data_IF_583686690510
#
_entry.id   IF_583686690510
#
_cell.length_a   1.000
_cell.length_b   1.000
_cell.length_c   1.000
_cell.angle_alpha   90.00
_cell.angle_beta   90.00
_cell.angle_gamma   90.00
#
_symmetry.space_group_name_H-M   'P 1'
#
loop_
_entity.id
_entity.type
_entity.pdbx_description
1 polymer ?
#
# COMPACT_ATOMS: atom_id res chain seq x y z
N UNK A 1 21.98 -5.26 -7.57
CA UNK A 1 21.46 -5.03 -6.64
C UNK A 1 20.37 -5.74 -6.51
N UNK A 2 20.00 -6.21 -5.28
CA UNK A 2 18.69 -6.55 -5.23
C UNK A 2 17.63 -5.70 -4.08
N UNK A 3 16.46 -5.21 -4.94
CA UNK A 3 15.47 -4.68 -3.74
C UNK A 3 14.50 -5.56 -3.81
N UNK A 4 13.89 -5.92 -2.67
CA UNK A 4 12.58 -6.55 -2.33
C UNK A 4 11.14 -5.19 -2.21
N UNK A 5 9.92 -5.38 -3.16
CA UNK A 5 8.83 -4.51 -2.81
C UNK A 5 7.82 -5.49 -2.69
N UNK A 6 7.28 -5.17 -1.34
CA UNK A 6 6.16 -6.36 -0.59
C UNK A 6 5.04 -5.27 -1.10
N UNK A 7 3.50 -5.88 -1.34
CA UNK A 7 2.60 -4.83 -1.08
C UNK A 7 1.85 -5.15 -0.07
N UNK A 8 1.60 -4.53 1.08
CA UNK A 8 0.84 -4.69 1.88
C UNK A 8 -0.90 -3.88 1.38
N UNK A 9 -1.39 -3.17 2.46
CA UNK A 9 -2.74 -2.63 2.86
C UNK A 9 -3.14 -1.38 3.26
N UNK A 10 -3.65 -0.16 3.14
CA UNK A 10 -3.87 0.67 4.01
C UNK A 10 -4.76 0.11 4.91
N UNK A 11 -5.26 -1.50 5.02
CA UNK A 11 -6.51 -2.16 5.77
C UNK A 11 -5.47 -3.01 6.69
N UNK A 12 -4.08 -2.68 6.88
CA UNK A 12 -3.13 -3.23 7.63
C UNK A 12 -3.41 -2.16 8.69
N UNK A 13 -3.58 -0.98 8.58
CA UNK A 13 -3.78 -0.24 9.49
C UNK A 13 -5.02 0.77 9.44
N UNK A 14 -6.30 0.47 8.87
CA UNK A 14 -7.39 1.33 8.95
C UNK A 14 -8.14 -0.31 8.39
N UNK A 15 -8.12 -1.47 9.10
CA UNK A 15 -9.16 -2.56 9.09
C UNK A 15 -10.59 -1.87 9.69
N UNK A 16 -11.55 -2.48 8.18
CA UNK A 16 -12.77 -2.30 8.31
C UNK A 16 -13.25 -3.34 9.04
N UNK A 17 -15.04 -3.49 9.08
CA UNK A 17 -15.32 -3.98 9.89
C UNK A 17 -15.47 -5.68 8.67
N UNK A 18 -15.56 -6.65 9.20
CA UNK A 18 -15.01 -7.85 8.14
C UNK A 18 -13.70 -8.00 7.43
N UNK A 19 -12.45 -7.06 8.01
CA UNK A 19 -11.45 -7.26 7.55
C UNK A 19 -10.63 -7.97 8.30
N UNK A 20 -10.62 -8.56 9.49
CA UNK A 20 -9.73 -8.82 10.22
C UNK A 20 -8.66 -9.85 10.06
N UNK A 21 -9.17 -11.20 8.61
CA UNK A 21 -7.90 -12.19 8.60
C UNK A 21 -7.17 -10.97 7.51
N UNK A 22 -7.88 -10.08 6.49
CA UNK A 22 -7.18 -9.32 5.52
C UNK A 22 -6.52 -8.23 6.09
N UNK A 23 -6.89 -7.50 6.98
CA UNK A 23 -5.99 -6.76 8.19
C UNK A 23 -4.43 -7.39 8.22
N UNK A 24 -4.93 -9.07 9.10
CA UNK A 24 -4.08 -9.66 9.76
C UNK A 24 -2.86 -10.20 9.12
N UNK A 25 -3.38 -10.67 7.05
CA UNK A 25 -2.88 -10.92 6.12
C UNK A 25 -1.65 -9.74 5.88
N UNK A 26 -2.30 -8.24 5.40
CA UNK A 26 -1.61 -7.33 5.07
C UNK A 26 -0.49 -6.65 6.42
N UNK A 27 -1.19 -6.97 7.53
CA UNK A 27 -0.51 -6.95 8.61
C UNK A 27 0.83 -7.36 8.97
N UNK A 28 0.60 -8.56 8.62
CA UNK A 28 1.71 -9.30 8.58
C UNK A 28 2.91 -8.83 7.61
N UNK A 29 2.43 -8.22 6.62
CA UNK A 29 3.19 -7.99 5.54
C UNK A 29 4.11 -6.79 6.22
N UNK A 30 3.64 -5.74 6.94
CA UNK A 30 4.44 -4.52 7.22
C UNK A 30 4.86 -5.22 8.50
N UNK A 31 4.44 -5.83 9.31
CA UNK A 31 5.34 -6.02 10.10
C UNK A 31 6.54 -6.63 10.03
N UNK A 32 6.53 -7.35 8.81
CA UNK A 32 7.70 -8.31 8.49
C UNK A 32 8.56 -7.28 7.37
N UNK A 33 8.39 -6.03 7.23
CA UNK A 33 9.16 -5.51 6.42
C UNK A 33 10.90 -4.88 7.16
N UNK A 34 10.85 -4.45 8.36
CA UNK A 34 11.67 -3.87 8.87
C UNK A 34 12.78 -5.35 9.59
N UNK A 35 11.88 -6.42 9.59
CA UNK A 35 13.15 -7.66 10.35
C UNK A 35 13.73 -8.25 8.86
N UNK A 36 13.26 -8.16 7.72
CA UNK A 36 13.65 -8.80 6.13
C UNK A 36 14.58 -7.64 5.74
N UNK A 37 14.21 -6.37 6.40
CA UNK A 37 15.87 -5.34 5.72
C UNK A 37 17.01 -6.19 6.79
N UNK A 38 16.50 -5.73 7.84
CA UNK A 38 17.55 -6.30 9.12
C UNK A 38 18.42 -7.47 8.88
N UNK A 39 17.71 -8.70 8.31
CA UNK A 39 18.33 -10.12 8.14
C UNK A 39 18.71 -9.66 7.03
N UNK A 40 18.64 -9.06 5.93
CA UNK A 40 19.00 -9.07 4.58
C UNK A 40 20.07 -8.44 4.61
N UNK A 41 20.67 -6.93 5.43
CA UNK A 41 21.51 -6.39 5.22
C UNK A 41 22.69 -6.91 4.61
N UNK A 42 23.49 -8.04 5.96
CA UNK A 42 24.08 -8.89 5.48
C UNK A 42 24.57 -8.96 3.92
N UNK A 43 23.97 -9.70 2.91
CA UNK A 43 23.83 -9.30 1.56
C UNK A 43 23.36 -8.55 0.69
N UNK A 44 23.68 -7.18 1.14
CA UNK A 44 22.87 -6.21 0.52
C UNK A 44 21.73 -6.06 -0.21
N UNK A 45 20.49 -6.89 0.52
CA UNK A 45 19.26 -6.77 -0.03
C UNK A 45 18.61 -5.78 0.90
N UNK A 46 17.81 -4.57 0.16
CA UNK A 46 16.71 -4.09 0.54
C UNK A 46 15.48 -4.70 0.52
N UNK A 47 14.39 -4.42 1.54
CA UNK A 47 13.38 -4.42 1.48
C UNK A 47 12.19 -3.76 1.92
N UNK A 48 11.47 -2.98 1.16
CA UNK A 48 10.26 -1.91 1.55
C UNK A 48 8.67 -2.72 1.32
N UNK A 49 7.80 -1.89 1.37
CA UNK A 49 6.81 -2.26 1.63
C UNK A 49 5.68 -1.35 0.83
N UNK A 50 5.01 -1.36 0.09
CA UNK A 50 3.88 -0.27 -0.49
C UNK A 50 2.55 -0.72 -0.09
N UNK A 51 1.92 -0.10 0.81
CA UNK A 51 0.76 0.07 1.25
C UNK A 51 -0.44 1.10 0.79
N UNK A 52 -0.81 0.64 -0.58
CA UNK A 52 -1.25 1.36 -1.40
C UNK A 52 -3.07 1.37 -0.95
N UNK A 53 -3.86 2.77 -1.48
CA UNK A 53 -5.49 3.03 -1.15
C UNK A 53 -5.84 2.39 -1.90
N UNK A 54 -7.20 2.62 -2.49
CA UNK A 54 -7.92 2.50 -3.26
C UNK A 54 -7.61 3.26 -4.62
N UNK A 55 -6.94 2.25 -5.79
CA UNK A 55 -6.28 2.12 -6.83
C UNK A 55 -7.47 2.04 -7.91
N UNK A 56 -7.52 2.59 -9.41
CA UNK A 56 -8.31 2.27 -10.33
C UNK A 56 -8.23 1.21 -10.77
N UNK A 57 -8.34 0.01 -10.45
CA UNK A 57 -7.44 -1.11 -10.98
C UNK A 57 -9.68 -1.80 -11.97
N UNK A 58 -9.09 -2.34 -12.98
CA UNK A 58 -10.50 -2.91 -13.72
C UNK A 58 -11.20 -3.86 -12.45
N UNK A 59 -10.79 -3.98 -11.58
CA UNK A 59 -11.45 -5.15 -10.86
C UNK A 59 -12.66 -3.79 -10.10
N UNK A 60 -12.04 -2.43 -9.34
CA UNK A 60 -12.92 -1.27 -8.92
C UNK A 60 -13.46 -0.79 -9.66
N UNK A 61 -13.37 -0.45 -10.95
CA UNK A 61 -13.67 0.37 -12.00
C UNK A 61 -14.94 -0.40 -12.07
N UNK A 62 -15.28 -1.77 -12.01
CA UNK A 62 -16.54 -2.77 -12.54
C UNK A 62 -17.19 -2.56 -11.66
N UNK A 63 -17.00 -1.67 -10.45
CA UNK A 63 -18.44 -1.28 -9.34
C UNK A 63 -18.57 -0.32 -9.56
N UNK A 64 -20.39 -0.13 -9.40
CA UNK A 64 -21.38 0.55 -9.43
C UNK A 64 -20.92 2.20 -9.00
N UNK A 65 -21.13 3.05 -10.40
CA UNK A 65 -20.42 4.44 -9.91
C UNK A 65 -20.99 5.20 -8.75
N UNK A 66 -21.43 4.67 -8.06
CA UNK A 66 -22.22 5.32 -6.51
C UNK A 66 -21.57 4.55 -5.63
N UNK A 67 -20.75 3.17 -5.71
CA UNK A 67 -19.60 2.76 -5.16
C UNK A 67 -18.34 3.32 -5.14
N UNK A 68 -18.04 3.57 -6.27
CA UNK A 68 -16.80 4.60 -6.35
C UNK A 68 -17.52 5.65 -5.96
N UNK A 69 -18.11 6.38 -6.30
CA UNK A 69 -18.45 8.09 -5.82
C UNK A 69 -18.03 7.68 -4.10
N UNK A 70 -18.61 6.85 -3.66
CA UNK A 70 -18.95 6.70 -2.14
C UNK A 70 -17.24 6.79 -1.58
N UNK A 71 -16.16 5.56 -2.09
CA UNK A 71 -14.96 5.63 -2.28
C UNK A 71 -14.20 6.92 -2.04
N UNK A 72 -14.28 7.61 -3.42
CA UNK A 72 -13.45 9.07 -3.24
C UNK A 72 -14.03 10.32 -2.38
N UNK A 73 -15.03 9.97 -1.81
CA UNK A 73 -15.67 10.92 -1.18
C UNK A 73 -14.95 10.91 0.45
N UNK A 74 -14.14 9.81 0.78
CA UNK A 74 -13.30 9.79 1.65
C UNK A 74 -12.14 10.02 1.79
N UNK A 75 -11.18 10.22 0.50
CA UNK A 75 -9.99 10.56 0.05
C UNK A 75 -10.26 12.25 0.05
N UNK A 76 -9.06 12.61 1.29
CA UNK A 76 -9.10 14.26 0.90
C UNK A 76 -8.67 15.10 0.36
N UNK A 77 -7.94 14.00 -0.57
CA UNK A 77 -7.10 14.58 -1.56
C UNK A 77 -5.74 13.83 -2.40
N UNK A 78 -5.66 14.21 -3.65
CA UNK A 78 -6.39 14.52 -4.25
C UNK A 78 -8.00 13.64 -4.45
N UNK A 79 -8.75 14.08 -5.05
CA UNK A 79 -10.58 13.84 -5.23
C UNK A 79 -10.47 12.43 -6.21
N UNK A 80 -9.74 11.31 -6.46
CA UNK A 80 -10.06 10.45 -7.36
C UNK A 80 -8.97 9.22 -6.63
N UNK A 81 -9.51 7.71 -7.42
CA UNK A 81 -8.89 6.93 -6.73
C UNK A 81 -7.23 7.33 -7.49
N UNK A 82 -6.40 6.69 -6.63
CA UNK A 82 -5.32 6.35 -7.31
C UNK A 82 -5.19 5.55 -8.51
N UNK A 83 -4.24 6.26 -9.60
CA UNK A 83 -4.10 5.52 -10.56
C UNK A 83 -2.79 4.04 -10.35
N UNK A 84 -2.54 3.26 -11.07
CA UNK A 84 -2.11 2.25 -11.45
C UNK A 84 -0.35 2.66 -11.58
N UNK A 85 -0.23 3.40 -12.36
CA UNK A 85 0.67 3.89 -12.92
C UNK A 85 1.58 5.38 -12.17
N UNK A 86 1.17 5.50 -10.85
CA UNK A 86 1.48 6.08 -9.76
C UNK A 86 1.93 5.18 -8.63
N UNK A 87 1.27 3.78 -8.50
CA UNK A 87 1.83 2.65 -7.90
C UNK A 87 3.17 2.51 -8.44
N UNK A 88 3.36 2.06 -9.54
CA UNK A 88 4.47 1.88 -10.64
C UNK A 88 5.73 3.03 -10.22
N UNK A 89 4.88 4.30 -10.51
CA UNK A 89 5.90 5.24 -10.24
C UNK A 89 6.83 4.88 -9.13
N UNK A 90 5.77 4.92 -8.00
CA UNK A 90 6.65 4.46 -6.20
C UNK A 90 8.06 3.18 -6.27
N UNK A 91 7.24 2.15 -7.09
CA UNK A 91 8.06 1.18 -7.42
C UNK A 91 9.33 1.19 -7.95
N UNK A 92 9.23 2.33 -9.18
CA UNK A 92 10.69 2.72 -9.56
C UNK A 92 11.31 3.77 -8.59
N UNK A 93 10.75 4.36 -8.03
CA UNK A 93 11.50 5.73 -6.54
C UNK A 93 12.38 4.17 -5.89
N UNK A 94 11.52 3.62 -5.40
CA UNK A 94 12.08 2.39 -4.49
C UNK A 94 13.22 1.53 -5.15
N UNK A 95 13.27 1.32 -6.23
CA UNK A 95 14.44 0.51 -7.14
C UNK A 95 15.44 1.75 -6.78
N UNK A 96 15.09 2.66 -7.23
CA UNK A 96 16.46 3.85 -7.46
C UNK A 96 16.83 4.59 -6.54
N UNK A 97 16.19 4.34 -5.49
CA UNK A 97 16.61 5.57 -3.94
C UNK A 97 17.50 4.28 -2.90
N UNK A 98 18.76 4.12 -3.29
CA UNK A 98 19.71 3.19 -2.63
C UNK A 98 19.57 3.12 -0.49
N UNK A 99 18.61 4.48 -0.30
CA UNK A 99 18.88 4.85 1.23
C UNK A 99 17.74 4.36 1.66
N UNK A 100 16.19 4.01 0.57
CA UNK A 100 15.18 3.86 1.07
C UNK A 100 15.27 2.26 1.71
N UNK A 101 15.28 2.02 2.81
CA UNK A 101 14.94 0.47 3.36
C UNK A 101 14.44 -0.12 4.85
N UNK A 102 13.71 -0.93 4.82
CA UNK A 102 12.65 -1.16 6.35
C UNK A 102 11.74 -0.43 5.79
N UNK A 103 11.19 0.50 5.15
CA UNK A 103 10.46 1.40 5.16
C UNK A 103 8.66 0.97 4.53
N UNK A 104 7.36 0.86 4.87
CA UNK A 104 6.05 0.97 4.66
C UNK A 104 5.89 2.53 4.36
N UNK A 105 5.53 2.50 2.89
CA UNK A 105 4.96 3.91 2.57
C UNK A 105 3.12 3.34 2.01
N UNK A 106 2.48 4.68 2.79
CA UNK A 106 1.04 4.68 2.36
C UNK A 106 1.17 5.13 1.19
N UNK A 107 0.52 5.20 0.40
CA UNK A 107 -0.01 5.86 -1.17
C UNK A 107 -1.45 5.55 -1.45
N UNK A 108 -2.10 6.74 -0.43
CA UNK A 108 -3.72 6.45 -0.09
C UNK A 108 -4.68 7.97 -0.33
N UNK A 109 -3.42 9.00 -0.79
CA UNK A 109 -4.40 10.06 -0.75
C UNK A 109 -4.94 10.88 0.81
N UNK A 110 -3.91 10.16 1.42
CA UNK A 110 -4.24 10.93 2.70
C UNK A 110 -5.83 9.91 3.71
N UNK A 111 -6.49 8.86 2.93
CA UNK A 111 -7.28 8.29 3.21
C UNK A 111 -7.65 7.49 4.39
N UNK A 112 -8.45 7.67 5.43
CA UNK A 112 -8.09 6.90 6.63
C UNK A 112 -9.72 6.17 6.48
N UNK A 113 -9.66 4.99 6.45
CA UNK A 113 -10.85 4.08 6.40
C UNK A 113 -12.31 4.09 7.45
N UNK A 114 -12.94 4.64 7.68
CA UNK A 114 -13.97 4.37 7.94
C UNK A 114 -14.35 3.12 8.75
N UNK A 115 -14.81 2.74 9.77
CA UNK A 115 -15.41 1.13 10.49
C UNK A 115 -16.13 0.53 9.70
N UNK A 116 -16.96 1.14 8.79
CA UNK A 116 -17.36 0.28 7.51
C UNK A 116 -17.74 0.83 6.31
#
# INVERSE_FOLDING_TARGET
RVVIINTASIAAFDGQMGQVAYSATKGGIVGMTLPMARDLSSVGIRCNTIAPGVMATPLLLSAPQQVQDGIVSGIPFPKRLGEPSEFGQLVVHMVENSYLNGETVRLDGAVRMQPR
#
